data_IF_233949372655
#
_entry.id   IF_233949372655
#
_cell.length_a   1.000
_cell.length_b   1.000
_cell.length_c   1.000
_cell.angle_alpha   90.00
_cell.angle_beta   90.00
_cell.angle_gamma   90.00
#
_symmetry.space_group_name_H-M   'P 1'
#
loop_
_entity.id
_entity.type
_entity.pdbx_description
1 polymer ?
#
# COMPACT_ATOMS: atom_id res chain seq x y z
N UNK A 1 18.06 28.24 13.87
CA UNK A 1 16.85 28.17 12.63
C UNK A 1 17.63 26.62 11.52
N UNK A 2 18.43 26.92 11.09
CA UNK A 2 19.01 25.90 10.18
C UNK A 2 18.84 24.69 10.63
N UNK A 3 18.77 24.17 11.78
CA UNK A 3 19.16 22.87 12.45
C UNK A 3 17.43 22.30 12.32
N UNK A 4 16.63 22.85 12.54
CA UNK A 4 14.69 22.47 12.53
C UNK A 4 14.25 22.39 11.08
N UNK A 5 15.01 23.07 9.83
CA UNK A 5 14.32 22.74 8.85
C UNK A 5 15.02 21.55 8.45
N UNK A 6 16.50 21.09 8.62
CA UNK A 6 16.93 19.90 8.49
C UNK A 6 15.61 18.24 9.10
N UNK A 7 15.46 18.76 9.98
CA UNK A 7 14.58 18.03 10.95
C UNK A 7 13.40 17.40 10.20
N UNK A 8 12.93 18.89 10.05
CA UNK A 8 11.29 18.62 9.40
C UNK A 8 11.58 18.04 8.08
N UNK A 9 12.12 18.40 7.13
CA UNK A 9 12.47 17.35 5.85
C UNK A 9 12.82 16.37 5.91
N UNK A 10 13.71 15.56 6.88
CA UNK A 10 13.95 13.86 6.94
C UNK A 10 12.33 13.52 7.45
N UNK A 11 11.79 14.27 8.64
CA UNK A 11 10.77 13.90 8.99
C UNK A 11 9.68 13.69 7.44
N UNK A 12 9.61 14.65 6.97
CA UNK A 12 8.95 14.80 5.51
C UNK A 12 9.21 13.82 4.62
N UNK A 13 10.52 13.58 4.35
CA UNK A 13 10.80 12.46 3.64
C UNK A 13 10.60 10.87 4.13
N UNK A 14 10.40 10.81 5.33
CA UNK A 14 10.43 9.54 5.94
C UNK A 14 8.15 8.96 5.80
N UNK A 15 7.54 10.11 6.20
CA UNK A 15 6.27 10.02 6.35
C UNK A 15 5.56 10.03 4.70
N UNK A 16 6.57 10.36 3.79
CA UNK A 16 6.33 9.99 2.38
C UNK A 16 6.55 9.15 2.12
N UNK A 17 7.90 8.43 2.49
CA UNK A 17 8.06 7.09 1.83
C UNK A 17 7.08 5.67 2.73
N UNK A 18 7.02 6.05 4.17
CA UNK A 18 5.52 5.05 4.84
C UNK A 18 4.56 5.27 4.42
N UNK A 19 4.12 6.16 3.90
CA UNK A 19 2.53 6.18 3.05
C UNK A 19 2.65 5.61 1.68
N UNK A 20 3.66 5.54 0.93
CA UNK A 20 4.09 4.91 -0.23
C UNK A 20 4.18 3.50 0.06
N UNK A 21 4.88 2.96 0.99
CA UNK A 21 5.26 1.32 1.62
C UNK A 21 3.60 1.00 1.90
N UNK A 22 3.14 1.75 2.76
CA UNK A 22 1.38 1.56 2.79
C UNK A 22 0.71 0.99 1.61
N UNK A 23 0.79 1.37 0.55
CA UNK A 23 0.09 1.46 -0.84
C UNK A 23 0.56 0.37 -1.28
N UNK A 24 1.66 0.65 -1.99
CA UNK A 24 3.20 -0.55 -1.86
C UNK A 24 2.65 -2.28 -1.54
N UNK A 25 2.60 -2.29 -0.30
CA UNK A 25 2.33 -3.21 0.58
C UNK A 25 1.06 -4.24 0.46
N UNK A 26 0.07 -3.76 -0.32
CA UNK A 26 -0.89 -4.91 -0.74
C UNK A 26 -0.64 -5.26 -2.07
N UNK A 27 -0.05 -4.20 -2.92
CA UNK A 27 0.59 -5.01 -4.15
C UNK A 27 1.42 -6.32 -4.49
N UNK A 28 2.55 -6.39 -3.66
CA UNK A 28 3.40 -6.48 -3.20
C UNK A 28 2.94 -8.35 -2.13
N UNK A 29 1.60 -8.30 -1.49
CA UNK A 29 1.04 -9.44 -0.84
C UNK A 29 0.89 -10.52 -1.76
N UNK A 30 1.53 -11.95 -1.77
CA UNK A 30 1.12 -12.68 -2.44
C UNK A 30 -0.77 -13.73 -2.27
N UNK A 31 -1.15 -13.41 -3.04
CA UNK A 31 -2.59 -13.30 -3.38
C UNK A 31 -2.97 -14.75 -3.84
N UNK A 32 -3.67 -15.60 -2.76
CA UNK A 32 -4.06 -17.11 -3.58
C UNK A 32 -5.70 -17.19 -3.79
N UNK A 33 -5.83 -18.05 -4.20
CA UNK A 33 -7.47 -18.53 -4.78
C UNK A 33 -7.93 -18.57 -3.12
N UNK A 34 -8.39 -17.46 -2.18
CA UNK A 34 -9.10 -18.28 -1.05
C UNK A 34 -9.97 -16.46 -0.93
N UNK A 35 -11.16 -16.73 -0.63
CA UNK A 35 -12.11 -15.71 0.39
C UNK A 35 -10.82 -15.06 1.07
N UNK A 36 -10.18 -15.44 2.19
CA UNK A 36 -9.58 -14.63 2.77
C UNK A 36 -8.60 -13.22 2.13
N UNK A 37 -7.92 -13.39 1.58
CA UNK A 37 -6.87 -12.63 0.92
C UNK A 37 -7.70 -11.72 0.19
N UNK A 38 -8.94 -12.22 -0.53
CA UNK A 38 -9.74 -10.97 -1.46
C UNK A 38 -10.43 -10.24 -0.93
N UNK A 39 -10.74 -10.80 0.63
CA UNK A 39 -11.52 -9.60 1.36
C UNK A 39 -10.14 -9.08 2.44
N UNK A 40 -8.96 -8.99 2.35
CA UNK A 40 -7.99 -8.46 2.92
C UNK A 40 -7.51 -7.21 1.99
N UNK A 41 -7.11 -7.93 0.69
CA UNK A 41 -7.54 -7.12 -0.32
C UNK A 41 -8.27 -6.13 -0.94
N UNK A 42 -9.42 -6.03 -0.42
CA UNK A 42 -10.45 -5.64 -0.46
C UNK A 42 -10.52 -4.48 0.37
N UNK A 43 -10.27 -4.45 1.58
CA UNK A 43 -10.03 -3.53 2.84
C UNK A 43 -8.74 -2.61 2.52
N UNK A 44 -7.41 -3.10 2.41
CA UNK A 44 -6.45 -2.35 1.75
C UNK A 44 -6.48 -1.20 0.83
N UNK A 45 -7.20 -1.46 -0.31
CA UNK A 45 -7.79 -1.08 -1.43
C UNK A 45 -8.70 0.13 -1.20
N UNK A 46 -8.94 0.74 -0.10
CA UNK A 46 -10.41 1.25 0.49
C UNK A 46 -11.55 0.67 0.02
N UNK A 47 -12.05 -0.75 -0.29
CA UNK A 47 -12.84 -0.91 -0.53
C UNK A 47 -13.05 -1.40 -2.03
N UNK A 48 -12.00 -1.08 -2.94
CA UNK A 48 -11.85 -0.93 -4.77
C UNK A 48 -10.87 -2.12 -4.76
N UNK A 49 -10.47 -2.85 -4.16
CA UNK A 49 -9.46 -4.20 -4.55
C UNK A 49 -10.15 -5.53 -4.38
N UNK A 50 -9.51 -6.21 -5.46
CA UNK A 50 -9.67 -7.67 -5.72
C UNK A 50 -8.32 -8.18 -6.45
N UNK A 51 -8.32 -9.54 -5.62
CA UNK A 51 -6.69 -10.87 -5.69
C UNK A 51 -6.64 -11.11 -7.36
N UNK A 52 -5.65 -10.54 -8.09
CA UNK A 52 -5.92 -11.00 -9.45
C UNK A 52 -4.63 -12.22 -9.26
N UNK A 53 -5.86 -13.54 -9.91
CA UNK A 53 -5.31 -14.95 -9.18
C UNK A 53 -3.96 -15.15 -10.72
N UNK A 54 -4.04 -14.40 -11.36
CA UNK A 54 -3.17 -14.67 -12.51
C UNK A 54 -2.03 -14.29 -12.71
N UNK A 55 -1.98 -12.44 -11.81
CA UNK A 55 -0.75 -12.00 -11.66
C UNK A 55 -0.12 -12.33 -9.96
N UNK A 56 -0.88 -12.92 -9.22
CA UNK A 56 -0.71 -13.47 -7.99
C UNK A 56 -0.38 -12.33 -6.95
N UNK A 57 -0.97 -11.26 -6.89
CA UNK A 57 -0.89 -9.57 -6.02
C UNK A 57 -2.73 -8.88 -6.53
N UNK A 58 -2.94 -8.66 -5.39
CA UNK A 58 -3.52 -7.25 -4.94
C UNK A 58 -3.83 -6.83 -5.88
N UNK A 59 -4.84 -6.28 -6.53
CA UNK A 59 -5.23 -5.49 -7.87
C UNK A 59 -5.76 -4.34 -7.45
N UNK A 60 -5.67 -2.83 -6.95
CA UNK A 60 -6.18 -2.05 -6.49
C UNK A 60 -7.21 -1.38 -7.74
N UNK A 61 -8.27 -1.37 -7.84
CA UNK A 61 -8.68 -0.24 -8.62
C UNK A 61 -9.05 0.78 -8.26
N UNK A 62 -8.04 1.81 -8.54
CA UNK A 62 -7.90 3.26 -8.56
C UNK A 62 -8.90 3.75 -9.70
N UNK A 63 -10.35 3.83 -9.75
CA UNK A 63 -11.18 4.34 -10.15
C UNK A 63 -10.93 5.66 -10.30
#
# INVERSE_FOLDING_TARGET
>A
MKFLYEIVFIALFLTVMIATHTEAGCEDRPCKPSPVYDRFCWKCCGGKGKCDVFKAHCVCSRG
#
